data_IF_052630810591
#
_entry.id   IF_052630810591
#
_cell.length_a   1.000
_cell.length_b   1.000
_cell.length_c   1.000
_cell.angle_alpha   90.00
_cell.angle_beta   90.00
_cell.angle_gamma   90.00
#
_symmetry.space_group_name_H-M   'P 1'
#
loop_
_entity.id
_entity.type
_entity.pdbx_description
1 polymer ?
#
# COMPACT_ATOMS: atom_id res chain seq x y z
N UNK A 1 4.51 10.28 -23.57
CA UNK A 1 4.05 9.48 -22.16
C UNK A 1 4.77 8.49 -22.66
N UNK A 2 5.51 8.70 -21.03
CA UNK A 2 5.92 7.11 -20.77
C UNK A 2 5.38 6.02 -20.24
N UNK A 3 5.65 4.92 -20.76
CA UNK A 3 4.53 3.83 -20.95
C UNK A 3 4.50 3.37 -19.24
N UNK A 4 3.47 2.43 -18.53
CA UNK A 4 3.91 1.87 -17.01
C UNK A 4 4.67 1.24 -17.08
N UNK A 5 5.16 0.21 -18.05
CA UNK A 5 6.63 -0.73 -18.50
C UNK A 5 7.45 -0.15 -18.22
N UNK A 6 7.84 1.08 -18.45
CA UNK A 6 9.48 2.03 -18.40
C UNK A 6 9.60 2.44 -16.94
N UNK A 7 8.41 2.26 -16.06
CA UNK A 7 8.80 2.71 -14.51
C UNK A 7 9.64 1.53 -13.68
N UNK A 8 10.01 1.47 -13.53
CA UNK A 8 11.08 0.02 -12.71
C UNK A 8 9.95 -0.04 -11.63
N UNK A 9 9.24 -1.20 -11.03
CA UNK A 9 8.77 -1.30 -10.12
C UNK A 9 9.46 -0.81 -8.61
N UNK A 10 9.65 -0.28 -7.97
CA UNK A 10 9.72 0.01 -6.77
C UNK A 10 9.89 -1.36 -5.84
N UNK A 11 10.73 -1.29 -4.87
CA UNK A 11 11.23 -1.75 -3.81
C UNK A 11 11.78 -1.51 -2.67
N UNK A 12 11.93 -2.63 -1.94
CA UNK A 12 12.06 -1.98 -0.16
C UNK A 12 13.74 -1.05 -0.42
N UNK A 13 14.11 -1.31 -0.73
CA UNK A 13 15.23 -0.23 -0.68
C UNK A 13 15.32 0.89 -1.54
N UNK A 14 14.34 0.98 -2.50
CA UNK A 14 13.78 2.36 -3.01
C UNK A 14 13.70 3.70 -1.97
N UNK A 15 12.73 2.99 -1.00
CA UNK A 15 12.50 3.83 0.22
C UNK A 15 13.61 3.64 1.58
N UNK A 16 14.56 2.88 1.30
CA UNK A 16 15.73 2.59 2.16
C UNK A 16 15.20 1.74 3.70
N UNK A 17 13.99 0.71 3.57
CA UNK A 17 13.46 0.12 4.37
C UNK A 17 14.37 -0.81 4.81
N UNK A 18 14.12 -1.34 5.95
CA UNK A 18 14.69 -2.41 6.63
C UNK A 18 13.53 -3.08 7.48
N UNK A 19 14.30 -4.57 7.53
CA UNK A 19 13.39 -5.60 8.54
C UNK A 19 11.86 -5.76 8.12
N UNK A 20 10.83 -6.28 9.16
CA UNK A 20 9.43 -5.95 9.03
C UNK A 20 8.65 -5.32 7.86
N UNK A 21 9.01 -3.80 7.89
CA UNK A 21 8.84 -2.67 7.35
C UNK A 21 9.13 -3.13 5.31
N UNK A 22 10.32 -3.62 5.23
CA UNK A 22 10.74 -4.21 3.67
C UNK A 22 9.87 -5.35 3.64
N UNK A 23 9.83 -5.87 4.34
CA UNK A 23 8.86 -7.39 4.03
C UNK A 23 7.47 -7.16 3.59
N UNK A 24 6.94 -6.32 4.71
CA UNK A 24 5.41 -6.13 4.10
C UNK A 24 5.64 -5.00 3.23
N UNK A 25 6.55 -3.81 2.90
CA UNK A 25 6.23 -3.38 1.57
C UNK A 25 6.27 -4.23 0.41
N UNK A 26 7.54 -5.23 0.26
CA UNK A 26 7.58 -6.10 -0.79
C UNK A 26 6.44 -7.21 -1.02
N UNK A 27 5.85 -7.23 0.07
CA UNK A 27 4.36 -8.41 -0.61
C UNK A 27 3.56 -7.03 -0.91
N UNK A 28 3.15 -5.94 -0.39
CA UNK A 28 2.44 -4.73 -0.76
C UNK A 28 2.63 -4.41 -2.44
N UNK A 29 3.66 -4.46 -3.07
CA UNK A 29 4.37 -4.08 -4.24
C UNK A 29 4.01 -5.36 -4.89
N UNK A 30 3.98 -7.21 -4.56
CA UNK A 30 3.49 -8.43 -5.22
C UNK A 30 2.32 -7.75 -5.56
N UNK A 31 1.31 -7.28 -4.61
CA UNK A 31 0.16 -7.53 -5.17
C UNK A 31 -0.55 -6.50 -5.79
N UNK A 32 0.25 -5.77 -6.46
CA UNK A 32 -0.35 -4.76 -7.17
C UNK A 32 0.57 -5.45 -8.47
N UNK A 33 1.79 -5.54 -8.84
CA UNK A 33 1.93 -6.66 -9.66
C UNK A 33 1.15 -7.70 -10.34
N UNK A 34 0.26 -8.30 -9.89
CA UNK A 34 -0.56 -9.44 -10.34
C UNK A 34 -1.22 -9.46 -11.71
N UNK A 35 -1.05 -9.81 -12.32
CA UNK A 35 -1.42 -9.54 -13.93
C UNK A 35 -3.16 -10.51 -13.82
N UNK A 36 -3.55 -10.42 -12.73
CA UNK A 36 -4.81 -11.11 -12.40
C UNK A 36 -5.57 -10.09 -11.61
N UNK A 37 -4.89 -9.42 -11.33
CA UNK A 37 -5.88 -7.89 -10.87
C UNK A 37 -6.08 -7.15 -11.97
N UNK A 38 -6.58 -7.18 -13.01
CA UNK A 38 -6.80 -6.21 -14.07
C UNK A 38 -7.75 -4.71 -13.05
N UNK A 39 -8.37 -4.90 -12.05
CA UNK A 39 -9.14 -3.87 -11.47
C UNK A 39 -7.95 -2.70 -11.09
N UNK A 40 -7.35 -2.64 -11.19
CA UNK A 40 -5.58 -2.40 -10.74
C UNK A 40 -4.69 -1.58 -11.55
N UNK A 41 -5.29 -2.67 -13.27
CA UNK A 41 -4.23 -2.02 -14.33
C UNK A 41 -5.27 -1.85 -15.55
N UNK A 42 -6.20 -0.76 -15.57
CA UNK A 42 -6.37 -0.37 -16.80
C UNK A 42 -5.27 0.11 -17.45
N UNK A 43 -5.20 -0.35 -19.06
CA UNK A 43 -4.34 0.38 -20.09
C UNK A 43 -4.17 1.85 -19.79
N UNK A 44 -3.99 2.55 -19.54
CA UNK A 44 -3.58 3.97 -19.78
C UNK A 44 -4.09 4.87 -18.71
N UNK A 45 -4.85 4.02 -17.07
CA UNK A 45 -4.96 5.18 -16.38
C UNK A 45 -4.05 5.46 -15.65
N UNK A 46 -2.50 5.23 -14.97
CA UNK A 46 -1.72 5.81 -14.42
C UNK A 46 -0.03 5.26 -15.27
N UNK A 47 0.33 6.52 -14.87
CA UNK A 47 2.19 5.96 -15.25
C UNK A 47 2.86 5.25 -14.30
N UNK A 48 2.93 5.27 -12.78
CA UNK A 48 3.07 4.67 -11.68
C UNK A 48 2.42 4.43 -10.79
N UNK A 49 1.89 3.56 -10.03
CA UNK A 49 1.63 3.27 -8.66
C UNK A 49 1.96 2.80 -7.68
N UNK A 50 2.46 3.60 -6.89
CA UNK A 50 2.92 3.31 -5.18
C UNK A 50 2.07 2.84 -4.14
N UNK A 51 2.62 1.83 -3.08
CA UNK A 51 2.10 1.29 -2.62
C UNK A 51 2.09 2.03 -0.96
N UNK A 52 1.54 2.62 -0.31
CA UNK A 52 1.81 2.85 1.09
C UNK A 52 0.43 1.75 2.03
N UNK A 53 1.24 1.79 3.39
CA UNK A 53 0.53 1.18 4.58
C UNK A 53 0.50 2.10 5.27
N UNK A 54 -0.34 2.38 6.02
CA UNK A 54 -0.45 2.68 8.15
C UNK A 54 -0.80 1.44 8.60
N UNK A 55 0.03 1.12 9.47
CA UNK A 55 0.24 -0.39 10.16
C UNK A 55 -0.85 0.20 11.77
N UNK A 56 -1.91 -0.40 11.63
CA UNK A 56 -3.23 0.06 12.92
C UNK A 56 -2.17 -1.41 14.09
N UNK A 57 -1.92 -2.50 13.30
CA UNK A 57 -1.77 -3.55 14.46
C UNK A 57 -1.12 -5.05 13.72
N UNK A 58 -0.37 -5.90 14.69
CA UNK A 58 0.00 -7.03 13.91
C UNK A 58 -0.19 -8.29 14.93
N UNK A 59 -0.95 -9.53 14.37
CA UNK A 59 -0.58 -10.10 15.36
C UNK A 59 -0.07 -11.54 14.57
N UNK A 60 0.02 -12.89 15.31
CA UNK A 60 0.26 -14.08 15.30
C UNK A 60 -0.40 -14.98 14.61
N UNK A 61 -0.86 -15.40 13.49
CA UNK A 61 -1.71 -16.73 13.36
C UNK A 61 -0.87 -18.08 14.28
N UNK A 62 -2.05 -19.12 14.41
CA UNK A 62 -1.62 -20.44 15.32
C UNK A 62 -0.55 -21.43 13.84
N UNK A 63 -0.28 -20.54 12.79
CA UNK A 63 0.54 -21.73 12.20
C UNK A 63 2.20 -20.68 12.43
N UNK A 64 2.05 -19.78 12.88
CA UNK A 64 3.20 -18.78 13.18
C UNK A 64 3.81 -17.90 12.39
N UNK A 65 2.96 -17.53 11.07
CA UNK A 65 2.94 -16.15 10.04
C UNK A 65 1.91 -14.77 11.02
N UNK A 66 2.69 -13.81 10.62
CA UNK A 66 2.46 -12.43 10.57
C UNK A 66 1.46 -11.77 10.03
N UNK A 67 0.45 -11.70 11.01
CA UNK A 67 -0.77 -10.46 10.00
C UNK A 67 -0.75 -9.41 10.69
N UNK A 68 0.10 -8.53 9.49
CA UNK A 68 -0.58 -6.79 9.58
C UNK A 68 -1.70 -6.21 9.23
N UNK A 69 -2.71 -5.63 10.15
CA UNK A 69 -3.59 -4.85 9.50
C UNK A 69 -3.41 -3.21 9.57
N UNK A 70 -3.73 -3.31 7.95
CA UNK A 70 -3.44 -1.72 8.08
C UNK A 70 -4.33 -0.90 6.97
N UNK A 71 -4.06 0.17 6.86
CA UNK A 71 -4.78 0.97 5.77
C UNK A 71 -4.13 0.67 4.70
N UNK A 72 -4.21 0.26 3.47
CA UNK A 72 -3.57 0.16 2.49
C UNK A 72 -3.83 1.06 1.31
N UNK A 73 -2.89 2.42 1.07
CA UNK A 73 -3.02 2.88 0.23
C UNK A 73 -2.35 2.76 -1.02
N UNK A 74 -3.44 3.16 -1.97
CA UNK A 74 -2.59 3.22 -3.40
C UNK A 74 -2.50 4.41 -4.32
N UNK A 75 -1.29 4.26 -4.31
CA UNK A 75 -1.13 6.06 -4.42
C UNK A 75 -0.91 5.90 -5.96
N UNK A 76 -1.54 6.25 -7.27
CA UNK A 76 -1.63 6.71 -8.72
C UNK A 76 -1.12 8.01 -8.97
N UNK A 77 0.29 7.92 -10.11
CA UNK A 77 0.81 9.08 -10.26
C UNK A 77 0.37 8.97 -11.69
N UNK A 78 0.22 10.49 -12.65
CA UNK A 78 -0.35 10.31 -13.55
C UNK A 78 0.91 11.52 -14.68
N UNK A 79 1.30 11.78 -15.74
CA UNK A 79 1.85 12.19 -16.48
C UNK A 79 3.46 12.79 -15.98
N UNK A 80 3.77 11.99 -15.31
CA UNK A 80 5.30 11.55 -15.01
C UNK A 80 6.29 11.32 -16.17
N UNK A 81 6.09 11.22 -17.39
CA UNK A 81 6.71 11.33 -18.52
C UNK A 81 6.63 12.32 -18.88
N UNK A 82 6.04 13.08 -18.71
CA UNK A 82 6.17 14.73 -18.87
C UNK A 82 6.88 16.22 -18.28
N UNK A 83 7.04 15.23 -16.81
CA UNK A 83 7.84 16.07 -16.04
C UNK A 83 9.56 15.33 -15.72
N UNK A 84 9.92 13.95 -16.24
CA UNK A 84 10.83 13.24 -16.25
C UNK A 84 11.90 14.24 -16.95
N UNK A 85 11.89 15.82 -17.84
CA UNK A 85 12.95 16.42 -18.29
C UNK A 85 13.54 17.33 -17.16
N UNK A 86 12.62 17.44 -16.03
CA UNK A 86 12.90 18.51 -14.73
C UNK A 86 12.75 17.31 -13.56
N UNK A 87 13.53 17.01 -12.99
CA UNK A 87 13.61 15.93 -11.66
C UNK A 87 13.30 16.84 -10.80
N UNK A 88 13.93 17.72 -10.65
CA UNK A 88 13.40 18.93 -9.22
C UNK A 88 12.33 19.02 -9.32
N UNK A 89 11.59 19.42 -10.46
CA UNK A 89 10.50 19.47 -10.08
C UNK A 89 8.86 18.71 -11.09
N UNK A 90 9.28 18.05 -11.14
CA UNK A 90 8.47 16.95 -11.95
C UNK A 90 6.94 16.91 -11.42
N UNK A 91 6.55 17.34 -13.10
CA UNK A 91 4.64 17.87 -13.27
C UNK A 91 4.40 16.72 -13.36
N UNK A 92 3.57 16.16 -12.27
CA UNK A 92 2.48 15.32 -12.56
C UNK A 92 1.05 15.71 -11.43
N UNK A 93 0.12 14.71 -11.28
CA UNK A 93 -1.01 14.69 -10.95
C UNK A 93 -1.32 13.61 -10.15
N UNK A 94 -1.57 13.72 -8.83
CA UNK A 94 -1.40 12.11 -7.77
C UNK A 94 -2.86 12.23 -7.22
N UNK A 95 -3.43 10.55 -7.58
CA UNK A 95 -4.89 10.21 -6.41
C UNK A 95 -4.28 9.06 -5.36
N UNK A 96 -5.29 8.92 -4.20
CA UNK A 96 -4.61 8.10 -3.53
C UNK A 96 -6.07 7.26 -3.15
N UNK A 97 -6.09 6.02 -3.29
CA UNK A 97 -7.27 5.35 -2.91
C UNK A 97 -6.73 4.04 -1.51
N UNK A 98 -7.32 4.14 -0.83
CA UNK A 98 -7.18 3.60 0.32
C UNK A 98 -7.90 2.77 0.89
N UNK A 99 -7.96 1.59 1.81
CA UNK A 99 -8.95 0.74 2.07
C UNK A 99 -8.09 -0.34 3.14
N UNK A 100 -9.10 -0.84 4.24
CA UNK A 100 -8.61 -1.48 5.15
C UNK A 100 -8.47 -2.81 4.89
N UNK A 101 -7.30 -3.26 5.36
CA UNK A 101 -6.46 -4.66 4.57
C UNK A 101 -6.08 -5.42 5.44
N UNK A 102 -5.57 -6.69 5.59
CA UNK A 102 -4.31 -7.71 6.06
C UNK A 102 -3.56 -7.89 5.02
N UNK A 103 -2.45 -8.09 5.59
CA UNK A 103 -1.44 -8.61 5.03
C UNK A 103 -0.40 -9.67 5.98
N UNK A 104 -0.46 -11.05 5.10
CA UNK A 104 -0.10 -12.16 6.25
C UNK A 104 1.55 -12.52 5.53
N UNK A 105 1.91 -12.85 5.85
CA UNK A 105 3.48 -13.02 5.75
C UNK A 105 4.07 -14.36 6.58
N UNK A 106 4.67 -15.07 5.89
CA UNK A 106 5.55 -16.30 6.30
C UNK A 106 6.09 -15.87 7.21
N UNK A 107 6.99 -17.30 7.53
CA UNK A 107 8.23 -17.22 8.82
C UNK A 107 9.38 -16.33 7.78
N UNK A 108 9.16 -16.43 6.29
CA UNK A 108 10.09 -16.30 5.44
C UNK A 108 9.60 -14.99 4.74
N UNK A 109 9.42 -14.34 5.65
CA UNK A 109 8.83 -13.25 5.30
C UNK A 109 7.78 -12.86 3.67
N UNK A 110 7.37 -14.43 2.55
CA UNK A 110 6.50 -14.45 1.61
C UNK A 110 5.22 -14.01 1.87
N UNK A 111 4.74 -13.31 0.79
CA UNK A 111 3.28 -13.17 0.96
C UNK A 111 2.64 -14.32 0.92
N UNK A 112 1.46 -15.18 2.17
CA UNK A 112 0.80 -16.02 2.24
C UNK A 112 -0.66 -15.49 1.89
N UNK A 113 -1.06 -14.03 2.52
CA UNK A 113 -2.60 -13.90 2.55
C UNK A 113 -2.69 -12.63 2.02
N UNK A 114 -3.83 -12.36 1.33
CA UNK A 114 -4.20 -10.32 1.15
C UNK A 114 -5.88 -10.52 1.23
N UNK A 115 -6.40 -9.85 2.07
CA UNK A 115 -7.51 -9.64 2.61
C UNK A 115 -8.08 -7.99 3.03
N UNK A 116 -8.95 -7.75 1.91
CA UNK A 116 -9.07 -6.36 1.75
C UNK A 116 -10.51 -5.55 1.91
N UNK A 117 -11.32 -5.31 2.25
CA UNK A 117 -12.33 -4.67 3.21
C UNK A 117 -13.22 -4.40 1.18
N UNK A 118 -14.24 -5.00 1.46
CA UNK A 118 -15.14 -4.19 -0.48
C UNK A 118 -15.19 -2.71 0.01
N UNK A 119 -15.31 -2.26 -1.06
CA UNK A 119 -16.48 -1.38 -1.21
C UNK A 119 -17.41 -1.73 -1.43
N UNK A 120 -18.71 -0.60 -0.74
CA UNK A 120 -19.71 -0.26 -1.25
C UNK A 120 -20.70 -1.38 -0.13
N UNK A 121 -19.91 -1.70 1.09
CA UNK A 121 -20.93 -2.95 1.94
C UNK A 121 -21.19 -1.81 3.03
N UNK A 122 -21.98 -2.47 3.38
CA UNK A 122 -23.55 -1.42 4.75
C UNK A 122 -22.62 -1.53 5.73
N UNK A 123 -22.83 -0.92 6.75
CA UNK A 123 -22.21 -0.75 8.26
C UNK A 123 -22.19 -2.17 8.91
N UNK A 124 -23.19 -2.94 8.65
CA UNK A 124 -23.07 -4.19 8.86
C UNK A 124 -22.13 -5.50 7.98
N UNK A 125 -21.64 -4.97 7.31
CA UNK A 125 -21.25 -5.85 6.25
C UNK A 125 -19.25 -5.36 6.76
N UNK A 126 -19.49 -3.84 7.20
CA UNK A 126 -18.29 -3.25 6.81
C UNK A 126 -17.59 -4.57 8.73
N UNK A 127 -18.68 -4.15 9.36
CA UNK A 127 -18.07 -4.61 11.07
C UNK A 127 -17.53 -6.01 10.81
N UNK A 128 -18.39 -6.88 10.10
CA UNK A 128 -17.51 -8.15 9.59
C UNK A 128 -16.41 -8.46 8.89
N UNK A 129 -16.45 -7.57 8.29
CA UNK A 129 -14.96 -7.35 7.62
C UNK A 129 -13.93 -7.17 8.76
N UNK A 130 -13.82 -5.76 9.05
CA UNK A 130 -12.89 -5.45 10.13
C UNK A 130 -12.72 -6.65 11.33
N UNK A 131 -13.81 -7.34 11.75
CA UNK A 131 -13.56 -8.54 12.50
C UNK A 131 -12.69 -9.65 12.08
N UNK A 132 -13.01 -9.48 10.88
CA UNK A 132 -12.11 -10.82 9.83
C UNK A 132 -10.38 -10.24 9.58
N UNK A 133 -10.81 -8.97 9.20
CA UNK A 133 -9.51 -8.63 8.89
C UNK A 133 -7.95 -8.73 10.35
N UNK A 134 -9.09 -8.20 11.25
CA UNK A 134 -8.22 -7.88 12.88
C UNK A 134 -8.02 -8.96 13.03
N UNK A 135 -8.68 -10.12 13.17
CA UNK A 135 -8.60 -11.45 13.60
C UNK A 135 -8.78 -11.27 14.98
N UNK A 136 -7.91 -11.68 15.84
CA UNK A 136 -8.04 -11.87 17.79
C UNK A 136 -7.75 -10.52 18.10
N UNK A 137 -7.32 -9.33 17.20
CA UNK A 137 -7.60 -8.00 17.81
C UNK A 137 -8.72 -7.15 17.63
N UNK A 138 -10.25 -7.59 18.26
CA UNK A 138 -11.47 -7.99 18.25
C UNK A 138 -11.59 -5.70 18.75
N UNK A 139 -11.21 -5.42 20.21
CA UNK A 139 -10.92 -4.10 20.50
C UNK A 139 -10.24 -3.02 19.22
N UNK A 140 -9.24 -3.65 18.01
CA UNK A 140 -8.86 -2.54 17.35
C UNK A 140 -10.35 -2.74 16.19
N UNK A 141 -10.99 -3.93 15.71
CA UNK A 141 -11.92 -3.88 14.83
C UNK A 141 -13.40 -3.03 15.40
N UNK A 142 -13.48 -3.21 16.53
CA UNK A 142 -14.15 -2.02 17.02
C UNK A 142 -14.13 -0.50 16.54
N UNK A 143 -12.78 -0.31 17.21
CA UNK A 143 -12.16 0.89 17.30
C UNK A 143 -12.60 1.45 15.84
N UNK A 144 -11.93 0.92 14.26
CA UNK A 144 -11.85 0.90 13.35
C UNK A 144 -13.35 0.96 12.35
N UNK A 145 -14.46 -0.39 12.68
CA UNK A 145 -15.52 0.38 12.79
C UNK A 145 -16.80 1.39 12.96
N UNK A 146 -16.21 1.72 14.32
CA UNK A 146 -16.65 2.93 15.10
C UNK A 146 -16.42 4.17 13.95
N UNK A 147 -14.90 3.95 13.69
CA UNK A 147 -14.19 5.53 12.73
C UNK A 147 -14.48 5.54 11.43
N UNK A 148 -15.30 4.44 10.75
CA UNK A 148 -15.64 4.23 9.87
C UNK A 148 -14.88 3.74 8.35
N UNK A 149 -14.02 3.34 8.92
CA UNK A 149 -12.93 2.06 8.22
C UNK A 149 -11.31 2.95 8.34
N UNK A 150 -11.20 4.00 8.47
CA UNK A 150 -9.78 4.83 8.90
C UNK A 150 -9.43 5.77 10.34
N UNK A 151 -8.85 4.84 10.46
CA UNK A 151 -8.64 5.36 11.73
C UNK A 151 -7.55 7.01 11.57
N UNK A 152 -8.09 7.97 12.26
CA UNK A 152 -7.27 9.54 12.21
C UNK A 152 -6.20 9.07 12.33
N UNK A 153 -5.08 8.12 13.39
CA UNK A 153 -3.62 8.15 13.33
C UNK A 153 -3.81 6.64 13.08
N UNK A 154 -2.40 6.51 12.20
CA UNK A 154 -1.74 5.05 12.30
C UNK A 154 -0.68 5.20 12.95
N UNK A 155 0.15 4.13 13.83
CA UNK A 155 0.81 4.07 14.65
C UNK A 155 2.33 4.42 13.86
N UNK A 156 2.25 3.09 12.31
CA UNK A 156 3.66 3.17 11.08
C UNK A 156 2.74 3.43 10.68
N UNK A 157 4.06 4.49 9.79
CA UNK A 157 3.58 4.22 7.95
C UNK A 157 4.74 3.65 7.33
N UNK A 158 4.30 2.62 6.44
CA UNK A 158 5.21 2.09 5.06
C UNK A 158 5.35 3.10 3.90
N UNK A 159 5.86 3.40 3.02
CA UNK A 159 7.59 4.10 3.57
C UNK A 159 6.87 5.51 4.04
N UNK A 160 8.00 5.54 5.30
CA UNK A 160 7.52 6.71 6.16
C UNK A 160 8.05 8.28 5.93
N UNK A 161 6.76 8.44 4.77
CA UNK A 161 6.83 9.81 4.05
C UNK A 161 6.31 11.01 4.26
N UNK A 162 6.25 12.50 3.95
CA UNK A 162 5.33 13.38 4.78
C UNK A 162 4.32 13.53 3.80
N UNK A 163 4.47 13.11 2.44
CA UNK A 163 3.27 13.93 1.69
C UNK A 163 3.87 12.70 0.38
N UNK A 164 2.41 12.52 -1.01
CA UNK A 164 2.87 12.20 -1.67
C UNK A 164 3.50 12.27 -2.49
N UNK A 165 3.67 13.85 -2.84
CA UNK A 165 4.98 14.37 -3.50
C UNK A 165 6.44 13.78 -2.98
N UNK A 166 6.87 13.65 -1.94
CA UNK A 166 8.08 13.05 -1.19
C UNK A 166 8.38 11.47 -1.43
N UNK A 167 7.37 10.84 -1.68
CA UNK A 167 7.03 9.49 -2.15
C UNK A 167 7.71 9.53 -3.71
N UNK A 168 7.06 10.26 -4.21
CA UNK A 168 7.50 9.67 -5.72
C UNK A 168 8.62 10.48 -6.51
N UNK A 169 9.05 11.70 -5.37
CA UNK A 169 10.43 12.35 -5.61
C UNK A 169 11.20 11.28 -5.13
N UNK A 170 11.25 10.55 -3.48
CA UNK A 170 12.33 9.77 -3.55
C UNK A 170 12.63 8.57 -4.34
N UNK A 171 11.13 7.76 -4.91
CA UNK A 171 10.95 7.00 -5.63
C UNK A 171 12.07 7.75 -7.31
N UNK A 172 11.84 8.33 -7.86
CA UNK A 172 12.79 9.28 -9.38
C UNK A 172 13.95 8.87 -8.82
N UNK A 173 14.28 9.49 -7.53
CA UNK A 173 15.57 9.99 -7.15
C UNK A 173 16.77 8.44 -7.00
N UNK A 174 15.97 7.43 -6.51
CA UNK A 174 16.30 6.17 -6.70
C UNK A 174 16.46 5.68 -8.16
N UNK A 175 15.63 5.97 -8.95
CA UNK A 175 16.11 5.44 -10.46
C UNK A 175 16.30 5.93 -11.52
N UNK A 176 16.57 7.22 -11.50
CA UNK A 176 16.96 8.30 -12.18
C UNK A 176 18.13 9.44 -12.15
N UNK A 177 17.88 9.89 -10.65
CA UNK A 177 19.01 10.58 -10.46
C UNK A 177 20.49 9.73 -10.70
N UNK A 178 21.05 9.38 -11.15
CA UNK A 178 22.61 8.20 -11.19
C UNK A 178 23.37 9.47 -11.66
#
# INVERSE_FOLDING_TARGET
>A
MVAYDEFPIPTADTFSLTGGDAQVYEAAVSIFNRKDCPEYFSEGSSDLILPMLVQYGKYQTDEGNTTYVVNFARCFFFDLGNGLGDMQNPVYTSTCLNNLASITLGKDGALVAFTEAKDGTDDGEFSRFAHEICGPMTDLAEEITAAGGILPEGEHQVPNVNSYEAMVQQYLDYFFEG
#
